data_IF_923243330793
#
_entry.id   IF_923243330793
#
_cell.length_a   1.000
_cell.length_b   1.000
_cell.length_c   1.000
_cell.angle_alpha   90.00
_cell.angle_beta   90.00
_cell.angle_gamma   90.00
#
_symmetry.space_group_name_H-M   'P 1'
#
loop_
_entity.id
_entity.type
_entity.pdbx_description
1 polymer ?
#
# COMPACT_ATOMS: atom_id res chain seq x y z
N UNK A 1 30.20 -7.62 2.07
CA UNK A 1 28.72 -7.62 1.49
C UNK A 1 27.45 -7.33 2.01
N UNK A 2 26.89 -6.80 1.99
CA UNK A 2 25.55 -6.20 2.10
C UNK A 2 24.61 -7.38 2.72
N UNK A 3 24.11 -7.22 4.22
CA UNK A 3 23.02 -7.89 4.43
C UNK A 3 22.06 -8.37 3.01
N UNK A 4 21.28 -7.10 3.03
CA UNK A 4 20.29 -6.91 2.52
C UNK A 4 20.23 -7.12 0.77
N UNK A 5 21.51 -7.14 0.41
CA UNK A 5 21.90 -8.11 -0.69
C UNK A 5 21.73 -9.03 -1.28
N UNK A 6 22.93 -9.69 0.17
CA UNK A 6 22.52 -11.18 -0.29
C UNK A 6 21.26 -11.74 0.16
N UNK A 7 20.02 -11.45 0.76
CA UNK A 7 18.95 -11.82 1.65
C UNK A 7 18.33 -11.71 -0.32
N UNK A 8 18.16 -10.43 -0.78
CA UNK A 8 18.03 -10.69 -2.14
C UNK A 8 18.22 -11.15 -3.03
N UNK A 9 19.30 -11.82 -3.51
CA UNK A 9 19.82 -12.88 -4.15
C UNK A 9 19.36 -14.13 -3.64
N UNK A 10 19.29 -14.21 -2.65
CA UNK A 10 18.93 -15.86 -2.09
C UNK A 10 17.17 -15.77 -2.29
N UNK A 11 15.96 -14.52 -2.31
CA UNK A 11 14.73 -14.63 -2.66
C UNK A 11 14.84 -14.71 -4.56
N UNK A 12 15.78 -13.72 -5.22
CA UNK A 12 15.79 -13.99 -6.51
C UNK A 12 16.00 -16.08 -6.78
N UNK A 13 16.94 -16.68 -6.63
CA UNK A 13 17.59 -17.41 -6.86
C UNK A 13 16.44 -18.46 -6.22
N UNK A 14 15.57 -18.50 -5.21
CA UNK A 14 15.03 -19.64 -4.58
C UNK A 14 13.50 -19.28 -5.67
N UNK A 15 13.06 -18.14 -5.81
CA UNK A 15 11.77 -17.91 -6.93
C UNK A 15 12.65 -18.07 -8.10
N UNK A 16 13.68 -18.62 -8.84
CA UNK A 16 13.85 -18.42 -10.51
C UNK A 16 14.54 -20.56 -10.75
N UNK A 17 14.56 -20.37 -9.10
CA UNK A 17 14.85 -22.20 -9.43
C UNK A 17 13.50 -23.16 -9.11
N UNK A 18 12.52 -22.94 -8.49
CA UNK A 18 11.27 -23.23 -8.50
C UNK A 18 10.52 -24.06 -9.18
N UNK A 19 10.16 -24.79 -9.58
CA UNK A 19 9.30 -25.47 -10.76
C UNK A 19 7.91 -24.49 -11.57
N UNK A 20 7.67 -23.72 -10.62
CA UNK A 20 6.95 -22.63 -11.26
C UNK A 20 8.03 -21.28 -11.21
N UNK A 21 8.16 -20.76 -11.79
CA UNK A 21 9.11 -19.45 -11.43
C UNK A 21 8.18 -18.08 -11.26
N UNK A 22 9.14 -17.50 -10.03
CA UNK A 22 8.40 -16.43 -9.14
C UNK A 22 9.46 -15.66 -8.93
N UNK A 23 8.79 -14.17 -8.80
CA UNK A 23 9.55 -13.07 -8.15
C UNK A 23 9.15 -12.49 -7.05
N UNK A 24 9.54 -12.48 -5.79
CA UNK A 24 8.36 -11.40 -4.59
C UNK A 24 8.33 -9.85 -5.51
N UNK A 25 7.02 -9.97 -5.35
CA UNK A 25 6.54 -8.51 -5.97
C UNK A 25 7.11 -6.95 -5.22
N UNK A 26 7.70 -6.73 -3.94
CA UNK A 26 8.77 -5.90 -3.57
C UNK A 26 9.86 -5.49 -4.51
N UNK A 27 10.31 -6.62 -5.33
CA UNK A 27 11.14 -6.56 -6.16
C UNK A 27 11.12 -5.18 -7.17
N UNK A 28 10.09 -5.32 -7.69
CA UNK A 28 9.63 -4.32 -8.76
C UNK A 28 9.35 -2.69 -8.41
N UNK A 29 9.18 -2.92 -7.33
CA UNK A 29 9.35 -0.81 -6.29
C UNK A 29 10.74 -0.40 -5.87
N UNK A 30 11.55 -0.47 -6.56
CA UNK A 30 12.69 0.45 -6.71
C UNK A 30 12.72 1.90 -7.15
N UNK A 31 13.55 2.95 -7.46
CA UNK A 31 13.37 3.88 -7.43
C UNK A 31 12.04 4.17 -9.02
N UNK A 32 13.07 3.27 -10.09
CA UNK A 32 12.37 3.44 -11.27
C UNK A 32 11.23 2.98 -11.26
N UNK A 33 11.47 1.53 -10.85
CA UNK A 33 9.81 1.10 -10.98
C UNK A 33 8.67 1.26 -10.07
N UNK A 34 8.81 2.47 -9.08
CA UNK A 34 7.95 3.15 -8.51
C UNK A 34 7.68 3.91 -9.26
N UNK A 35 8.48 5.18 -10.05
CA UNK A 35 8.12 5.87 -11.10
C UNK A 35 7.08 5.46 -12.38
N UNK A 36 7.73 4.33 -12.95
CA UNK A 36 6.69 3.68 -13.98
C UNK A 36 5.43 3.21 -13.43
N UNK A 37 5.15 2.62 -12.22
CA UNK A 37 3.96 2.18 -11.20
C UNK A 37 3.39 3.76 -11.65
N UNK A 38 3.87 4.62 -10.85
CA UNK A 38 3.28 6.18 -11.07
C UNK A 38 2.29 6.78 -12.54
N UNK A 39 3.66 5.94 -13.89
CA UNK A 39 2.62 6.26 -14.57
C UNK A 39 1.95 4.96 -15.31
N UNK A 40 1.77 4.37 -14.84
CA UNK A 40 0.83 2.76 -14.88
C UNK A 40 -0.80 3.41 -14.30
N UNK A 41 -0.47 4.21 -13.20
CA UNK A 41 -1.71 4.80 -12.93
C UNK A 41 -2.64 5.80 -13.16
N UNK A 42 -1.99 6.67 -14.30
CA UNK A 42 -2.78 7.23 -14.87
C UNK A 42 -2.89 6.61 -16.79
N UNK A 43 -2.40 5.31 -16.72
CA UNK A 43 -3.09 4.93 -18.27
C UNK A 43 -4.89 4.52 -17.89
N UNK A 44 -5.50 5.02 -19.42
CA UNK A 44 -6.71 5.00 -19.21
C UNK A 44 -7.17 3.38 -18.99
N UNK A 45 -6.41 2.93 -20.08
CA UNK A 45 -6.75 0.93 -19.38
C UNK A 45 -7.06 0.70 -17.95
N UNK A 46 -5.57 1.29 -17.42
CA UNK A 46 -5.38 0.52 -15.67
C UNK A 46 -6.64 1.59 -14.98
N UNK A 47 -7.85 0.82 -14.91
CA UNK A 47 -9.33 1.61 -13.78
C UNK A 47 -8.89 1.07 -12.83
N UNK A 48 -8.00 0.24 -11.94
CA UNK A 48 -8.18 0.20 -10.18
C UNK A 48 -8.15 1.33 -9.52
N UNK A 49 -7.02 2.16 -10.22
CA UNK A 49 -6.52 3.29 -9.14
C UNK A 49 -7.70 4.59 -9.20
N UNK A 50 -8.83 4.83 -10.35
CA UNK A 50 -9.13 5.80 -10.55
C UNK A 50 -11.08 5.05 -10.01
N UNK A 51 -10.98 4.20 -9.87
CA UNK A 51 -12.49 3.02 -9.41
C UNK A 51 -12.18 3.21 -7.89
N UNK A 52 -10.82 3.03 -7.05
CA UNK A 52 -10.65 2.81 -6.13
C UNK A 52 -11.16 4.53 -5.09
N UNK A 53 -10.07 5.24 -6.32
CA UNK A 53 -9.97 6.90 -5.79
C UNK A 53 -11.40 7.66 -5.45
N UNK A 54 -12.46 6.88 -6.55
CA UNK A 54 -13.90 7.38 -6.72
C UNK A 54 -14.54 6.82 -5.40
N UNK A 55 -14.42 5.66 -5.20
CA UNK A 55 -14.92 5.14 -3.76
C UNK A 55 -14.48 6.02 -2.51
N UNK A 56 -13.31 6.01 -2.80
CA UNK A 56 -12.96 6.72 -1.07
C UNK A 56 -13.22 7.86 -0.84
N UNK A 57 -13.42 8.38 -2.01
CA UNK A 57 -13.95 10.40 -2.61
C UNK A 57 -15.18 10.25 -1.93
N UNK A 58 -16.25 9.19 -2.43
CA UNK A 58 -17.80 8.97 -2.15
C UNK A 58 -17.70 8.45 -0.46
N UNK A 59 -16.61 7.94 -0.10
CA UNK A 59 -17.24 6.80 1.26
C UNK A 59 -15.94 7.48 2.68
N UNK A 60 -14.93 8.25 2.48
CA UNK A 60 -14.01 8.69 3.22
C UNK A 60 -14.45 8.48 4.77
N UNK A 61 -15.49 9.58 4.82
CA UNK A 61 -16.30 9.82 5.98
C UNK A 61 -17.21 8.60 6.87
N UNK A 62 -17.65 7.73 5.80
CA UNK A 62 -18.59 6.61 6.49
C UNK A 62 -17.32 5.75 7.12
N UNK A 63 -16.32 5.30 6.00
CA UNK A 63 -15.39 4.65 6.44
C UNK A 63 -14.69 5.06 8.03
N UNK A 64 -14.21 6.48 7.75
CA UNK A 64 -13.51 6.63 9.63
C UNK A 64 -14.71 6.64 10.66
N UNK A 65 -15.75 7.14 10.17
CA UNK A 65 -16.95 7.26 11.23
C UNK A 65 -17.14 5.37 11.56
N UNK A 66 -16.88 4.48 10.80
CA UNK A 66 -16.86 2.83 11.53
C UNK A 66 -15.77 2.41 11.93
N UNK A 67 -14.54 3.19 11.62
CA UNK A 67 -13.37 3.29 12.13
C UNK A 67 -13.18 3.36 13.43
N UNK A 68 -14.03 4.52 14.04
CA UNK A 68 -13.76 5.02 14.64
C UNK A 68 -14.84 4.78 16.01
N UNK A 69 -15.41 3.99 15.20
CA UNK A 69 -16.83 3.50 16.61
C UNK A 69 -17.09 3.94 17.78
N UNK A 70 -17.17 4.80 18.04
CA UNK A 70 -18.05 5.89 18.83
C UNK A 70 -16.69 5.83 20.84
N UNK A 71 -15.72 5.29 20.52
CA UNK A 71 -14.22 5.76 21.10
C UNK A 71 -13.89 7.12 20.90
N UNK A 72 -13.86 7.85 22.44
CA UNK A 72 -13.19 8.96 22.40
C UNK A 72 -11.83 9.20 22.18
N UNK A 73 -10.84 7.75 22.16
CA UNK A 73 -9.34 8.00 21.46
C UNK A 73 -9.23 8.09 19.95
N UNK A 74 -8.50 9.04 19.58
CA UNK A 74 -7.90 9.47 18.51
C UNK A 74 -7.51 8.48 17.70
N UNK A 75 -8.34 8.48 16.63
CA UNK A 75 -7.54 6.97 15.03
C UNK A 75 -6.52 8.11 14.60
N UNK A 76 -5.58 6.73 14.57
CA UNK A 76 -4.42 6.83 13.62
C UNK A 76 -4.58 5.65 12.55
N UNK A 77 -3.42 6.56 11.30
CA UNK A 77 -4.25 5.70 10.27
C UNK A 77 -2.36 5.40 9.68
N UNK A 78 -2.77 3.53 10.11
CA UNK A 78 -1.39 3.16 8.77
C UNK A 78 -1.54 2.51 7.67
N UNK A 79 -0.45 3.01 6.79
CA UNK A 79 -0.78 2.05 5.57
C UNK A 79 0.35 1.24 5.29
N UNK A 80 0.15 0.10 4.62
CA UNK A 80 0.54 -0.97 3.98
C UNK A 80 0.81 -0.64 2.66
N UNK A 81 2.30 -0.65 2.43
CA UNK A 81 2.67 -0.27 0.76
C UNK A 81 1.92 0.70 0.15
N UNK A 82 2.30 1.68 0.91
CA UNK A 82 1.88 3.40 1.12
C UNK A 82 1.72 4.27 -0.49
N UNK A 83 2.97 3.96 -1.13
CA UNK A 83 3.42 4.52 -2.13
C UNK A 83 3.49 5.72 -2.14
N UNK A 84 3.14 6.82 -3.31
CA UNK A 84 2.96 8.35 -3.28
C UNK A 84 2.13 9.11 -2.16
N UNK A 85 1.17 8.03 -1.26
CA UNK A 85 -0.53 8.07 -0.66
C UNK A 85 -1.03 9.33 -1.02
N UNK A 86 -1.51 9.28 -2.49
CA UNK A 86 -2.27 10.20 -3.17
C UNK A 86 -4.00 9.53 -2.83
N UNK A 87 -4.21 8.40 -2.78
CA UNK A 87 -5.59 8.15 -2.18
C UNK A 87 -6.15 8.31 -0.95
N UNK A 88 -5.21 8.16 -0.32
CA UNK A 88 -4.79 8.04 1.64
C UNK A 88 -5.39 9.70 1.97
N UNK A 89 -4.62 10.27 0.74
CA UNK A 89 -5.13 11.51 1.86
C UNK A 89 -6.62 12.24 1.84
N UNK A 90 -7.51 11.44 1.22
CA UNK A 90 -8.99 11.65 1.25
C UNK A 90 -9.60 10.97 2.58
N UNK A 91 -9.22 9.41 3.12
CA UNK A 91 -9.11 9.53 4.46
C UNK A 91 -8.33 10.42 5.47
N UNK A 92 -7.56 10.45 5.38
CA UNK A 92 -6.71 11.17 6.63
C UNK A 92 -7.39 12.98 6.25
N UNK A 93 -8.01 13.39 5.16
CA UNK A 93 -8.58 14.61 5.58
C UNK A 93 -10.39 14.27 6.12
N UNK A 94 -10.74 13.34 5.82
CA UNK A 94 -12.22 12.76 6.64
C UNK A 94 -11.46 12.54 8.40
N UNK A 95 -10.72 12.05 8.17
CA UNK A 95 -9.94 11.83 10.12
C UNK A 95 -9.87 13.15 10.15
N UNK A 96 -8.78 14.27 9.67
CA UNK A 96 -9.09 15.13 10.84
C UNK A 96 -10.19 16.13 10.55
N UNK A 97 -11.37 16.19 9.90
CA UNK A 97 -12.28 16.75 9.68
C UNK A 97 -13.29 15.63 11.28
N UNK A 98 -13.18 14.61 11.02
CA UNK A 98 -13.29 13.97 12.51
C UNK A 98 -13.27 14.10 13.72
N UNK A 99 -12.23 14.72 13.67
CA UNK A 99 -11.11 14.75 15.01
C UNK A 99 -10.44 15.85 15.36
N UNK A 100 -9.77 16.19 14.23
CA UNK A 100 -8.85 17.31 14.14
C UNK A 100 -6.80 16.65 14.23
N UNK A 101 -6.35 16.76 14.87
CA UNK A 101 -4.99 16.22 14.67
C UNK A 101 -4.91 14.77 15.04
N UNK A 102 -4.23 14.01 13.64
CA UNK A 102 -3.72 12.43 13.63
C UNK A 102 -2.36 12.43 13.37
N UNK A 103 -2.16 11.14 13.35
CA UNK A 103 -0.45 10.41 12.68
C UNK A 103 -0.98 9.33 11.40
N UNK A 104 -0.40 9.69 10.98
CA UNK A 104 -0.16 8.51 9.77
C UNK A 104 1.24 8.10 9.63
N UNK A 105 1.15 6.73 9.84
CA UNK A 105 2.23 5.90 9.25
C UNK A 105 2.06 4.91 8.19
N UNK A 106 2.76 5.60 7.12
CA UNK A 106 2.80 5.02 5.82
C UNK A 106 4.20 3.75 5.65
N UNK A 107 3.68 2.85 5.42
CA UNK A 107 5.04 1.84 5.45
C UNK A 107 4.76 1.52 3.81
N UNK A 108 6.12 1.46 3.77
CA UNK A 108 6.79 1.32 1.58
C UNK A 108 8.30 0.38 2.00
N UNK A 109 8.62 -0.10 1.18
CA UNK A 109 10.08 -0.48 1.01
C UNK A 109 11.04 0.96 -0.33
N UNK A 110 9.93 1.57 -0.53
CA UNK A 110 11.03 3.11 -1.39
C UNK A 110 11.08 4.32 -0.29
N UNK A 111 11.82 4.20 0.28
CA UNK A 111 12.12 5.76 0.47
C UNK A 111 11.67 6.60 0.06
N UNK A 112 11.91 6.57 -1.58
CA UNK A 112 11.53 7.95 -2.36
C UNK A 112 10.31 7.86 -2.45
N UNK A 113 9.22 7.16 -2.15
CA UNK A 113 7.60 6.92 -2.60
C UNK A 113 7.30 7.63 -0.85
N UNK A 114 8.09 7.30 0.04
CA UNK A 114 7.79 7.97 1.67
C UNK A 114 8.07 9.54 1.59
N UNK A 115 9.04 9.44 0.69
CA UNK A 115 9.25 11.10 1.03
C UNK A 115 8.45 11.85 0.21
N UNK A 116 8.13 11.44 -0.90
CA UNK A 116 7.48 12.36 -1.78
C UNK A 116 5.77 12.16 -0.90
N UNK A 117 5.19 10.88 -0.47
CA UNK A 117 4.26 10.60 0.32
C UNK A 117 3.88 11.54 1.47
N UNK A 118 5.22 11.81 2.45
CA UNK A 118 5.55 12.91 3.39
C UNK A 118 5.29 14.32 3.50
N UNK A 119 6.08 14.54 1.68
CA UNK A 119 5.56 15.95 1.29
C UNK A 119 4.40 16.38 1.15
N UNK A 120 3.87 15.60 0.43
CA UNK A 120 2.57 15.95 -0.02
C UNK A 120 1.93 15.86 1.10
N UNK A 121 1.70 14.76 2.31
CA UNK A 121 0.40 14.76 3.02
C UNK A 121 0.56 16.30 4.16
N UNK A 122 2.19 16.59 4.53
CA UNK A 122 2.56 17.45 5.39
C UNK A 122 2.01 19.19 4.76
N UNK A 123 2.25 18.96 3.57
CA UNK A 123 1.71 20.34 2.54
C UNK A 123 0.49 20.37 2.30
N UNK A 124 -0.77 19.32 2.25
CA UNK A 124 -1.81 19.41 2.31
C UNK A 124 -2.80 19.60 3.50
N UNK A 125 -2.36 18.71 4.33
CA UNK A 125 -3.20 18.76 5.66
C UNK A 125 -2.20 18.70 6.68
N UNK A 126 -2.18 19.83 7.36
CA UNK A 126 -0.98 20.62 8.41
C UNK A 126 -1.52 19.89 9.89
N UNK A 127 -2.64 19.14 10.02
CA UNK A 127 -2.78 18.47 11.06
C UNK A 127 -2.37 16.76 10.90
N UNK A 128 -1.62 16.48 10.08
CA UNK A 128 -1.47 15.19 9.88
C UNK A 128 0.24 14.99 10.10
N UNK A 129 0.58 14.53 11.18
CA UNK A 129 2.14 14.03 11.36
C UNK A 129 2.51 12.83 10.69
N UNK A 130 3.24 13.28 9.50
CA UNK A 130 3.50 12.00 9.01
C UNK A 130 5.02 11.42 9.54
N UNK A 131 4.88 9.71 10.36
CA UNK A 131 5.95 9.00 10.31
C UNK A 131 6.02 7.38 9.57
N UNK A 132 6.94 7.82 8.53
CA UNK A 132 7.18 7.50 7.79
C UNK A 132 8.23 5.87 8.36
N UNK A 133 8.05 4.62 7.79
CA UNK A 133 8.39 3.50 7.99
C UNK A 133 9.10 2.77 6.78
N UNK A 134 10.64 2.73 6.43
CA UNK A 134 11.08 2.16 5.07
C UNK A 134 11.66 0.49 5.70
N UNK A 135 10.84 -0.16 4.98
CA UNK A 135 10.55 -1.45 5.30
C UNK A 135 9.37 -2.02 4.78
N UNK A 136 9.24 -4.03 5.05
CA UNK A 136 8.29 -4.55 4.79
C UNK A 136 7.38 -4.42 6.10
N UNK A 137 5.73 -4.90 5.84
CA UNK A 137 4.77 -4.53 6.24
C UNK A 137 5.01 -5.15 7.58
N UNK A 138 5.77 -6.55 7.22
CA UNK A 138 6.74 -7.38 8.97
C UNK A 138 7.20 -6.87 9.62
N UNK A 139 8.37 -6.08 9.43
CA UNK A 139 9.28 -5.38 9.72
C UNK A 139 8.43 -4.48 10.61
N UNK A 140 7.12 -3.68 10.42
CA UNK A 140 6.87 -2.27 10.87
C UNK A 140 5.89 -2.57 12.06
N UNK A 141 5.45 -3.99 12.41
CA UNK A 141 4.89 -4.55 13.65
C UNK A 141 5.10 -3.60 15.00
N UNK A 142 6.26 -3.79 15.34
CA UNK A 142 6.67 -3.09 16.45
C UNK A 142 6.37 -1.51 16.60
N UNK A 143 6.70 -0.65 15.55
CA UNK A 143 6.28 0.71 15.14
C UNK A 143 5.13 0.86 15.41
N UNK A 144 3.92 0.31 14.26
CA UNK A 144 2.91 -0.24 14.56
C UNK A 144 2.12 0.11 16.06
N UNK A 145 2.58 -1.03 16.68
CA UNK A 145 2.13 -1.12 17.90
C UNK A 145 2.41 0.57 19.26
N UNK A 146 3.28 0.72 18.67
CA UNK A 146 3.41 2.34 19.61
C UNK A 146 2.58 3.44 18.95
N UNK A 147 1.92 3.16 18.33
CA UNK A 147 0.80 4.18 17.77
C UNK A 147 -0.46 4.09 18.77
N UNK A 148 -0.21 2.77 19.93
CA UNK A 148 -1.65 2.76 20.87
C UNK A 148 -2.94 2.17 20.16
N UNK A 149 -4.51 1.85 20.41
CA UNK A 149 -4.86 0.56 20.16
C UNK A 149 -6.25 1.24 19.14
N UNK A 150 -5.93 2.21 19.14
CA UNK A 150 -7.31 3.00 17.89
C UNK A 150 -6.30 3.37 16.44
N UNK A 151 -6.19 2.38 15.74
CA UNK A 151 -5.91 2.19 14.13
C UNK A 151 -6.50 2.26 13.23
N UNK A 152 -6.38 2.76 11.98
CA UNK A 152 -6.85 2.76 10.67
C UNK A 152 -6.06 1.61 9.78
N UNK A 153 -5.69 0.76 10.00
CA UNK A 153 -4.52 0.19 9.23
C UNK A 153 -5.32 -0.03 7.53
N UNK A 154 -4.79 0.67 6.52
CA UNK A 154 -4.84 0.77 4.85
C UNK A 154 -3.91 -0.71 4.43
N UNK A 155 -4.58 -0.96 3.39
CA UNK A 155 -3.90 -2.29 2.66
C UNK A 155 -4.96 -1.96 1.63
N UNK A 156 -4.94 -1.01 0.71
CA UNK A 156 -5.60 -0.82 -0.55
C UNK A 156 -4.45 -0.72 -1.96
N UNK A 157 -5.24 -0.22 -2.91
CA UNK A 157 -4.42 -0.81 -4.71
C UNK A 157 -5.36 -1.86 -4.83
N UNK A 158 -5.43 -2.53 -4.45
CA UNK A 158 -5.36 -4.55 -4.88
C UNK A 158 -4.11 -5.18 -4.64
N UNK A 159 -3.48 -4.29 -3.72
CA UNK A 159 -2.27 -5.50 -3.61
C UNK A 159 -1.65 -6.55 -3.00
N UNK A 160 -2.92 -6.79 -2.08
CA UNK A 160 -3.41 -8.50 -1.82
C UNK A 160 -3.89 -9.15 -3.20
N UNK A 161 -3.59 -8.89 -4.42
CA UNK A 161 -3.76 -9.59 -5.34
C UNK A 161 -2.03 -10.62 -5.91
N UNK A 162 -1.14 -9.34 -5.23
CA UNK A 162 0.38 -10.00 -5.26
C UNK A 162 0.44 -11.06 -4.91
N UNK A 163 -0.03 -11.38 -3.88
CA UNK A 163 -0.43 -12.81 -3.07
C UNK A 163 -1.39 -14.02 -3.35
N UNK A 164 -0.01 -14.84 -3.15
CA UNK A 164 -0.91 -16.93 -3.77
C UNK A 164 -2.23 -16.34 -1.92
N UNK A 165 -3.04 -17.41 -2.36
CA UNK A 165 -3.77 -17.78 -1.40
C UNK A 165 -3.46 -17.65 0.24
N UNK A 166 -2.11 -18.41 -0.03
CA UNK A 166 -1.52 -18.36 1.72
C UNK A 166 -0.82 -17.20 2.30
N UNK A 167 0.05 -17.12 0.93
CA UNK A 167 0.56 -16.29 1.30
C UNK A 167 -0.21 -14.56 1.92
N UNK A 168 -1.44 -14.66 1.16
CA UNK A 168 -2.31 -13.74 1.81
C UNK A 168 -3.01 -13.90 2.95
N UNK A 169 -3.03 -14.89 3.07
CA UNK A 169 -3.57 -15.49 4.30
C UNK A 169 -2.69 -15.48 5.63
N UNK A 170 -1.69 -15.72 5.21
CA UNK A 170 -0.18 -15.16 6.38
C UNK A 170 -0.60 -13.97 6.52
N UNK A 171 -0.57 -13.19 5.66
CA UNK A 171 -0.12 -11.46 5.78
C UNK A 171 -1.17 -10.70 6.55
N UNK A 172 -2.60 -11.24 5.81
CA UNK A 172 -3.69 -10.78 7.12
C UNK A 172 -4.16 -11.00 8.53
N UNK A 173 -3.58 -12.27 8.30
CA UNK A 173 -2.92 -13.08 10.24
C UNK A 173 -1.95 -12.30 10.89
N UNK A 174 -1.05 -11.75 10.27
CA UNK A 174 0.23 -11.63 10.67
C UNK A 174 0.09 -10.07 10.87
N UNK A 175 -1.25 -8.90 9.94
CA UNK A 175 -1.95 -7.87 10.21
C UNK A 175 -2.74 -8.03 11.65
N UNK A 176 -3.53 -8.87 11.52
CA UNK A 176 -4.69 -9.14 12.63
C UNK A 176 -3.72 -9.16 13.94
N UNK A 177 -3.04 -10.11 13.77
CA UNK A 177 -1.97 -9.91 15.82
C UNK A 177 -1.10 -8.96 15.84
N UNK A 178 -1.28 -7.79 15.16
CA UNK A 178 -0.86 -6.91 15.73
C UNK A 178 -1.92 -5.62 15.69
N UNK A 179 -2.72 -5.88 15.55
CA UNK A 179 -4.42 -5.35 16.03
C UNK A 179 -4.83 -5.62 16.93
N UNK A 180 -5.21 -4.54 17.98
CA UNK A 180 -5.51 -4.42 19.23
C UNK A 180 -6.97 -4.17 18.92
N UNK A 181 -7.90 -4.45 20.39
CA UNK A 181 -9.25 -4.44 20.43
C UNK A 181 -9.34 -2.99 19.92
N UNK A 182 -10.12 -2.58 19.17
CA UNK A 182 -10.75 -1.44 18.72
C UNK A 182 -10.23 -0.84 17.32
N UNK A 183 -8.96 -1.41 16.65
CA UNK A 183 -8.56 -1.08 15.69
C UNK A 183 -9.10 -1.84 14.09
N UNK A 184 -9.24 -1.09 13.12
CA UNK A 184 -10.18 -1.43 11.75
C UNK A 184 -8.97 -1.88 10.53
N UNK A 185 -9.04 -2.86 9.69
CA UNK A 185 -8.63 -2.85 8.55
C UNK A 185 -9.37 -2.31 7.47
N UNK A 186 -8.97 -1.47 6.53
CA UNK A 186 -9.38 -1.22 4.92
C UNK A 186 -8.86 -2.20 4.47
N UNK A 187 -9.23 -2.86 3.74
CA UNK A 187 -8.69 -3.52 2.89
C UNK A 187 -9.02 -3.46 1.41
N UNK A 188 -8.47 -2.86 0.22
CA UNK A 188 -9.24 -2.55 -0.99
C UNK A 188 -8.59 -4.38 -2.00
N UNK A 189 -9.68 -4.48 -2.62
CA UNK A 189 -9.33 -5.52 -3.67
C UNK A 189 -9.95 -5.47 -4.79
N UNK A 190 -9.75 -5.51 -5.69
CA UNK A 190 -10.19 -5.75 -7.33
C UNK A 190 -11.38 -7.17 -7.27
N UNK A 191 -12.36 -6.89 -8.33
CA UNK A 191 -13.43 -7.97 -8.78
C UNK A 191 -12.94 -8.76 -9.58
N UNK A 192 -13.70 -9.70 -9.70
CA UNK A 192 -12.99 -10.96 -10.81
C UNK A 192 -13.73 -10.30 -11.81
N UNK A 193 -13.66 -9.75 -13.81
CA UNK A 193 -13.88 -9.38 -14.37
C UNK A 193 -13.61 -10.28 -15.49
N UNK A 194 -14.14 -9.33 -16.97
CA UNK A 194 -13.71 -10.21 -18.20
C UNK A 194 -12.36 -10.11 -18.63
N UNK A 195 -11.39 -11.08 -19.39
CA UNK A 195 -10.29 -10.79 -19.54
C UNK A 195 -10.03 -9.62 -20.45
N UNK A 196 -11.01 -8.94 -21.51
CA UNK A 196 -11.24 -8.06 -22.31
C UNK A 196 -10.67 -6.74 -21.42
N UNK A 197 -11.17 -6.80 -20.05
CA UNK A 197 -11.23 -5.51 -19.19
C UNK A 197 -9.63 -5.93 -18.49
N UNK A 198 -9.30 -6.89 -17.86
CA UNK A 198 -8.63 -7.23 -17.42
C UNK A 198 -6.89 -7.06 -17.56
N UNK A 199 -6.87 -7.66 -19.47
CA UNK A 199 -5.57 -7.69 -19.85
C UNK A 199 -5.05 -6.50 -20.19
N UNK A 200 -6.22 -5.54 -21.14
CA UNK A 200 -5.34 -4.32 -21.13
C UNK A 200 -5.11 -3.72 -19.98
N UNK A 201 -5.34 -3.21 -18.79
CA UNK A 201 -4.65 -3.31 -17.71
C UNK A 201 -3.54 -3.32 -17.16
N UNK A 202 -3.32 -4.64 -17.95
CA UNK A 202 -1.70 -5.35 -17.10
C UNK A 202 -0.89 -5.36 -18.41
N UNK A 203 -1.61 -5.07 -19.45
CA UNK A 203 -0.87 -5.29 -20.59
C UNK A 203 -1.26 -4.48 -21.58
N UNK A 204 -1.05 -2.93 -21.58
CA UNK A 204 -1.52 -1.61 -21.67
C UNK A 204 -0.54 -1.39 -23.70
N UNK A 205 -1.49 -1.00 -24.38
CA UNK A 205 -0.79 -0.58 -25.53
C UNK A 205 0.31 0.26 -26.18
N UNK A 206 0.48 1.08 -25.03
CA UNK A 206 1.95 1.85 -24.71
C UNK A 206 3.26 1.46 -24.46
N UNK A 207 3.11 -0.05 -23.59
CA UNK A 207 4.25 -0.67 -23.00
C UNK A 207 4.62 -0.59 -21.57
N UNK A 208 3.57 0.58 -21.28
CA UNK A 208 4.44 1.18 -19.39
C UNK A 208 4.50 -0.15 -18.47
N UNK A 209 3.61 -0.93 -18.53
CA UNK A 209 3.49 -2.27 -17.77
C UNK A 209 4.12 -3.06 -18.24
N UNK A 210 4.55 -3.03 -19.30
CA UNK A 210 5.32 -4.15 -20.05
C UNK A 210 7.21 -3.38 -19.68
N UNK A 211 7.42 -2.20 -19.41
CA UNK A 211 8.41 -2.06 -18.60
C UNK A 211 8.61 -1.76 -17.15
N UNK A 212 7.57 -2.03 -16.67
CA UNK A 212 7.70 -2.11 -15.13
C UNK A 212 8.30 -3.72 -14.67
N UNK A 213 7.63 -4.75 -15.75
CA UNK A 213 7.92 -5.83 -15.62
C UNK A 213 9.03 -6.16 -15.84
N UNK A 214 9.64 -5.47 -16.70
CA UNK A 214 11.37 -5.60 -17.48
C UNK A 214 12.39 -5.09 -15.94
N UNK A 215 12.02 -3.70 -15.81
CA UNK A 215 12.59 -3.30 -14.79
C UNK A 215 13.15 -4.34 -13.73
N UNK A 216 12.61 -5.34 -13.60
CA UNK A 216 13.05 -6.35 -12.21
C UNK A 216 14.15 -6.99 -12.84
N UNK A 217 14.27 -7.13 -14.26
CA UNK A 217 15.82 -7.99 -14.62
C UNK A 217 16.82 -7.22 -14.57
N UNK A 218 16.54 -5.77 -14.40
CA UNK A 218 17.89 -4.89 -14.94
C UNK A 218 18.40 -4.51 -13.46
N UNK A 219 17.64 -4.96 -12.40
CA UNK A 219 18.26 -4.80 -11.20
C UNK A 219 19.14 -5.61 -10.39
#
# INVERSE_FOLDING_TARGET
MDHAASAIADEVRRGLTAPQKRLPPHLFYDEEGSRLYELITELDEYYPTRTERGILERHAHEIVARAADGDAQPLRVVELGAGSADKTRLILAAVVAAQGPTTYLPVDVSPTALDAAKSRIESELSEVQVRPFVGRHEDAAATIAELGPRRLVLFIGSSIGNFDDDEAVRLLRSVRRGLLPGAALLLGTDMKKSPARLVPAYDDASGVTAEFNKNVLRR
#
